data_IF_603014911077
#
_entry.id   IF_603014911077
#
_cell.length_a   1.000
_cell.length_b   1.000
_cell.length_c   1.000
_cell.angle_alpha   90.00
_cell.angle_beta   90.00
_cell.angle_gamma   90.00
#
_symmetry.space_group_name_H-M   'P 1'
#
loop_
_entity.id
_entity.type
_entity.pdbx_description
1 polymer ?
#
# COMPACT_ATOMS: atom_id res chain seq x y z
N UNK A 1 14.62 35.65 37.55
CA UNK A 1 14.53 34.29 37.93
C UNK A 1 12.66 33.96 36.81
N UNK A 2 13.09 33.65 36.06
CA UNK A 2 12.45 33.55 34.98
C UNK A 2 11.07 32.08 35.68
N UNK A 3 9.93 32.40 36.04
CA UNK A 3 9.35 31.29 36.49
C UNK A 3 8.49 30.40 35.31
N UNK A 4 9.73 29.58 34.75
CA UNK A 4 9.52 28.32 33.68
C UNK A 4 8.29 27.46 34.71
N UNK A 5 6.90 27.47 34.60
CA UNK A 5 5.69 26.84 34.52
C UNK A 5 5.87 25.58 33.52
N UNK A 6 6.31 24.21 34.25
CA UNK A 6 6.32 22.97 33.04
C UNK A 6 4.68 22.46 32.21
N UNK A 7 5.06 23.04 30.66
CA UNK A 7 3.99 23.38 29.72
C UNK A 7 2.90 22.00 30.46
N UNK A 8 1.65 22.32 30.59
CA UNK A 8 0.69 21.61 30.32
C UNK A 8 0.66 20.57 29.34
N UNK A 9 1.01 19.26 30.00
CA UNK A 9 1.10 18.07 28.78
C UNK A 9 -0.44 18.12 28.30
N UNK A 10 -0.84 18.61 27.17
CA UNK A 10 -1.69 17.86 26.52
C UNK A 10 -2.60 16.76 27.03
N UNK A 11 -3.53 16.05 27.22
CA UNK A 11 -4.54 14.88 27.47
C UNK A 11 -5.02 14.73 26.12
N UNK A 12 -4.50 13.48 25.88
CA UNK A 12 -5.48 13.12 24.59
C UNK A 12 -7.06 12.41 25.07
N UNK A 13 -8.24 12.23 24.36
CA UNK A 13 -9.50 11.27 24.77
C UNK A 13 -9.26 10.17 25.12
N UNK A 14 -9.55 9.24 25.67
CA UNK A 14 -9.49 7.89 26.07
C UNK A 14 -9.85 7.03 25.08
N UNK A 15 -8.66 6.40 24.71
CA UNK A 15 -8.91 4.85 23.46
C UNK A 15 -8.49 5.48 22.17
N UNK A 16 -7.87 7.44 22.47
CA UNK A 16 -7.39 7.74 21.17
C UNK A 16 -6.29 6.64 20.45
N UNK A 17 -5.63 6.00 20.77
CA UNK A 17 -4.82 4.74 19.59
C UNK A 17 -5.99 3.99 19.13
N UNK A 18 -6.75 3.60 19.80
CA UNK A 18 -7.30 2.24 19.50
C UNK A 18 -8.48 2.94 18.18
N UNK A 19 -9.22 4.29 18.17
CA UNK A 19 -9.78 4.93 16.93
C UNK A 19 -9.19 5.42 16.48
N UNK A 20 -7.43 5.81 16.07
CA UNK A 20 -6.32 6.20 15.77
C UNK A 20 -6.13 4.73 14.44
N UNK A 21 -6.17 3.51 14.97
CA UNK A 21 -6.26 2.53 14.80
C UNK A 21 -7.59 2.17 13.42
N UNK A 22 -8.78 2.19 13.78
CA UNK A 22 -9.54 2.43 12.97
C UNK A 22 -10.45 3.18 12.40
N UNK A 23 -9.51 4.42 12.33
CA UNK A 23 -9.19 5.50 11.54
C UNK A 23 -8.27 5.13 9.80
N UNK A 24 -7.28 4.91 10.72
CA UNK A 24 -5.88 4.30 9.37
C UNK A 24 -6.30 3.29 8.49
N UNK A 25 -7.42 2.09 9.21
CA UNK A 25 -8.01 1.24 8.85
C UNK A 25 -8.84 1.34 7.60
N UNK A 26 -10.09 2.55 7.67
CA UNK A 26 -11.16 2.99 7.11
C UNK A 26 -10.63 3.38 5.87
N UNK A 27 -9.36 4.16 6.03
CA UNK A 27 -8.90 4.80 5.40
C UNK A 27 -8.06 4.52 4.26
N UNK A 28 -7.69 3.26 4.86
CA UNK A 28 -6.51 1.77 3.87
C UNK A 28 -8.11 0.76 2.93
N UNK A 29 -8.79 0.58 3.36
CA UNK A 29 -10.17 -0.29 3.45
C UNK A 29 -11.46 0.50 2.46
N UNK A 30 -11.24 1.54 3.00
CA UNK A 30 -12.38 2.05 3.02
C UNK A 30 -13.82 0.90 3.53
N UNK A 31 -14.86 0.84 2.55
CA UNK A 31 -16.01 0.30 3.22
C UNK A 31 -15.86 -1.54 3.84
N UNK A 32 -14.19 -1.72 3.42
CA UNK A 32 -14.40 -3.13 3.81
C UNK A 32 -13.74 -2.99 5.27
N UNK A 33 -13.66 -1.96 5.88
CA UNK A 33 -13.00 -2.03 7.23
C UNK A 33 -13.86 -2.07 8.22
N UNK A 34 -15.46 -2.32 7.75
CA UNK A 34 -16.53 -2.61 8.65
C UNK A 34 -16.84 -1.46 9.30
N UNK A 35 -16.55 -0.01 9.42
CA UNK A 35 -16.81 0.94 10.11
C UNK A 35 -17.25 2.16 8.80
N UNK A 36 -18.24 2.68 8.94
CA UNK A 36 -18.81 3.82 8.50
C UNK A 36 -17.64 4.99 8.34
N UNK A 37 -18.42 6.18 7.68
CA UNK A 37 -17.35 7.01 7.25
C UNK A 37 -17.16 8.13 8.62
N UNK A 38 -18.79 8.06 9.21
CA UNK A 38 -19.05 8.97 10.51
C UNK A 38 -18.34 8.80 11.68
N UNK A 39 -18.65 7.05 11.38
CA UNK A 39 -17.50 6.84 12.54
C UNK A 39 -16.09 6.85 12.70
N UNK A 40 -15.64 6.91 11.20
CA UNK A 40 -13.97 6.65 11.14
C UNK A 40 -13.28 8.66 11.04
N UNK A 41 -14.47 9.64 10.70
CA UNK A 41 -13.53 10.87 10.73
C UNK A 41 -14.19 11.41 11.86
N UNK A 42 -15.36 11.15 12.86
CA UNK A 42 -15.54 11.53 14.21
C UNK A 42 -15.18 11.64 15.24
N UNK A 43 -13.98 10.63 15.20
CA UNK A 43 -12.62 10.75 16.19
C UNK A 43 -12.17 12.13 15.31
N UNK A 44 -11.46 12.82 14.47
CA UNK A 44 -11.14 13.51 14.52
C UNK A 44 -11.50 14.88 15.01
N UNK A 45 -13.02 14.69 14.65
CA UNK A 45 -13.66 15.92 14.84
C UNK A 45 -13.41 16.24 16.59
N UNK A 46 -13.29 14.76 17.66
CA UNK A 46 -12.59 15.39 18.81
C UNK A 46 -10.92 15.64 19.43
N UNK A 47 -10.61 15.75 18.15
CA UNK A 47 -9.05 16.08 18.28
C UNK A 47 -8.68 17.60 17.86
N UNK A 48 -10.23 17.72 16.43
CA UNK A 48 -10.07 19.16 16.31
C UNK A 48 -9.94 20.65 17.36
N UNK A 49 -10.61 20.55 18.21
CA UNK A 49 -10.49 21.57 19.33
C UNK A 49 -9.05 22.01 20.07
N UNK A 50 -8.33 20.54 19.70
CA UNK A 50 -6.89 20.45 20.35
C UNK A 50 -5.99 21.46 19.51
N UNK A 51 -6.20 20.66 18.09
CA UNK A 51 -5.36 21.15 16.94
C UNK A 51 -5.64 22.98 16.41
N UNK A 52 -6.41 23.66 17.00
CA UNK A 52 -6.81 25.04 16.89
C UNK A 52 -6.21 25.24 18.38
N UNK A 53 -6.28 25.35 19.30
CA UNK A 53 -5.60 26.11 20.17
C UNK A 53 -3.91 25.30 20.52
N UNK A 54 -3.85 23.89 20.52
CA UNK A 54 -2.34 23.60 20.57
C UNK A 54 -2.12 22.69 19.12
N UNK A 55 -1.59 23.24 18.98
CA UNK A 55 -0.91 22.43 17.33
C UNK A 55 0.12 21.38 17.76
N UNK A 56 1.19 22.07 18.32
CA UNK A 56 2.70 21.37 18.92
C UNK A 56 1.92 20.24 19.71
N UNK A 57 1.11 20.67 21.12
CA UNK A 57 1.03 19.49 22.33
C UNK A 57 0.17 18.88 21.44
N UNK A 58 -0.71 18.49 20.76
CA UNK A 58 -1.32 17.53 20.34
C UNK A 58 -0.79 16.71 19.35
N UNK A 59 0.27 17.17 18.42
CA UNK A 59 1.37 16.04 17.65
C UNK A 59 2.36 15.55 19.02
N UNK A 60 2.77 16.55 20.17
CA UNK A 60 3.45 15.90 20.90
C UNK A 60 2.91 14.77 22.03
N UNK A 61 1.45 14.88 21.83
CA UNK A 61 0.38 14.12 22.76
C UNK A 61 0.41 12.95 22.03
N UNK A 62 0.03 12.91 20.61
CA UNK A 62 -0.45 11.85 19.71
C UNK A 62 1.27 10.96 20.03
N UNK A 63 2.24 11.61 19.52
CA UNK A 63 3.39 10.88 19.15
C UNK A 63 3.65 9.96 20.69
N UNK A 64 3.81 10.80 21.79
CA UNK A 64 3.43 10.21 23.17
C UNK A 64 3.03 8.53 23.68
N UNK A 65 1.23 8.67 22.77
CA UNK A 65 0.68 7.44 22.90
C UNK A 65 1.10 6.62 22.20
N UNK A 66 1.17 6.89 20.36
CA UNK A 66 1.42 5.64 19.41
C UNK A 66 2.53 5.62 18.98
N UNK A 67 3.87 6.08 19.16
CA UNK A 67 4.89 5.84 19.54
C UNK A 67 5.74 4.68 19.78
N UNK A 68 4.91 4.29 20.95
CA UNK A 68 5.66 2.51 21.75
C UNK A 68 4.76 1.83 21.55
N UNK A 69 3.30 2.03 20.41
CA UNK A 69 2.47 0.89 19.95
C UNK A 69 2.80 0.91 18.45
N UNK A 70 3.09 1.55 17.72
CA UNK A 70 3.88 1.71 16.21
C UNK A 70 2.77 0.89 15.69
N UNK A 71 2.80 0.38 14.38
CA UNK A 71 0.99 -0.08 13.40
C UNK A 71 0.15 0.55 13.53
N UNK A 72 -0.70 -0.01 13.20
CA UNK A 72 -2.09 0.86 12.87
C UNK A 72 -2.19 1.99 13.84
N UNK A 73 -2.24 2.42 14.55
CA UNK A 73 -2.57 3.43 15.58
C UNK A 73 -1.39 4.69 15.10
N UNK A 74 -0.27 4.50 14.98
CA UNK A 74 0.76 5.12 14.56
C UNK A 74 0.78 5.68 13.15
N UNK A 75 0.17 4.75 12.42
CA UNK A 75 -0.14 5.54 10.90
C UNK A 75 -1.45 6.01 11.07
N UNK A 76 -2.19 5.80 11.57
CA UNK A 76 -3.42 6.72 12.12
C UNK A 76 -3.33 8.13 12.84
N UNK A 77 -2.38 7.94 13.35
CA UNK A 77 -1.84 9.08 13.99
C UNK A 77 -1.30 10.10 12.97
N UNK A 78 -0.30 9.51 12.22
CA UNK A 78 0.63 10.35 10.97
C UNK A 78 -0.68 11.46 10.30
N UNK A 79 -1.70 10.15 9.56
CA UNK A 79 -2.89 10.27 9.41
C UNK A 79 -3.65 11.73 9.16
N UNK A 80 -3.52 11.90 11.06
CA UNK A 80 -4.64 12.38 11.41
C UNK A 80 -3.31 13.75 11.43
N UNK A 81 -2.67 13.74 11.56
CA UNK A 81 -1.64 15.01 12.20
C UNK A 81 -1.79 15.76 10.33
N UNK A 82 -1.46 15.05 9.41
CA UNK A 82 -1.28 15.67 8.18
C UNK A 82 -3.13 16.14 7.63
N UNK A 83 -4.10 15.40 8.40
CA UNK A 83 -5.10 16.26 7.87
C UNK A 83 -5.93 17.72 8.88
N UNK A 84 -5.71 17.44 9.77
CA UNK A 84 -5.68 18.26 11.29
C UNK A 84 -5.04 19.88 11.34
N UNK A 85 -3.51 19.60 11.45
CA UNK A 85 -2.82 19.96 10.55
C UNK A 85 -1.99 21.02 9.98
N UNK A 86 -2.30 19.96 8.55
CA UNK A 86 -1.57 20.73 7.26
C UNK A 86 -0.76 19.47 6.71
N UNK A 87 -0.13 19.48 5.60
CA UNK A 87 0.94 18.40 5.01
C UNK A 87 2.35 19.55 5.40
N UNK A 88 2.42 21.06 5.59
CA UNK A 88 3.38 21.88 5.54
C UNK A 88 3.45 21.84 7.21
N UNK A 89 3.22 21.31 8.16
CA UNK A 89 3.11 21.15 9.37
C UNK A 89 4.52 20.65 10.24
N UNK A 90 5.26 21.49 10.82
CA UNK A 90 6.47 21.39 10.88
C UNK A 90 6.65 20.67 12.50
N UNK A 91 7.65 19.52 12.77
CA UNK A 91 7.57 19.29 14.30
C UNK A 91 8.42 17.97 14.93
N UNK A 92 9.27 17.91 15.89
CA UNK A 92 10.24 16.81 15.88
C UNK A 92 8.60 15.94 16.24
N UNK A 93 8.13 15.54 16.96
CA UNK A 93 6.88 14.42 17.26
C UNK A 93 6.05 14.06 16.40
N UNK A 94 5.77 14.76 15.22
CA UNK A 94 4.97 14.80 13.97
C UNK A 94 6.02 13.89 13.40
N UNK A 95 7.29 14.60 12.43
CA UNK A 95 8.11 13.62 11.82
C UNK A 95 8.45 12.84 12.35
N UNK A 96 8.62 12.08 13.83
CA UNK A 96 8.55 10.75 14.50
C UNK A 96 7.72 10.32 14.18
N UNK A 97 6.19 10.45 14.35
CA UNK A 97 5.23 9.65 14.32
C UNK A 97 5.43 9.23 12.40
N UNK A 98 5.31 10.49 11.58
CA UNK A 98 5.66 9.59 10.12
C UNK A 98 6.61 8.74 9.93
N UNK A 99 7.58 8.91 10.21
CA UNK A 99 8.82 8.11 10.37
C UNK A 99 8.81 6.67 10.67
N UNK A 100 7.22 6.85 11.78
CA UNK A 100 6.68 5.17 12.50
C UNK A 100 5.92 4.66 11.54
N UNK A 101 5.31 6.17 10.90
CA UNK A 101 3.97 5.24 9.80
C UNK A 101 4.57 4.43 8.55
N UNK A 102 6.21 5.24 7.86
CA UNK A 102 6.52 4.64 6.48
C UNK A 102 7.21 3.48 7.41
N UNK A 103 8.10 3.06 8.12
CA UNK A 103 8.40 2.20 9.32
C UNK A 103 7.65 0.72 8.98
N UNK A 104 6.08 1.10 9.39
CA UNK A 104 5.25 0.02 9.54
C UNK A 104 4.77 -0.12 7.83
N UNK A 105 4.75 0.75 7.22
CA UNK A 105 4.53 0.43 5.69
C UNK A 105 5.19 -0.49 4.98
N UNK A 106 6.44 0.10 5.06
CA UNK A 106 7.50 -1.05 4.15
C UNK A 106 7.66 -2.53 5.52
N UNK A 107 7.37 -2.68 6.75
CA UNK A 107 7.54 -3.62 7.44
C UNK A 107 6.29 -4.92 6.83
N UNK A 108 5.10 -4.32 6.41
CA UNK A 108 3.95 -4.78 6.04
C UNK A 108 4.15 -5.09 4.23
N UNK A 109 5.50 -4.75 3.77
CA UNK A 109 5.37 -5.48 2.00
C UNK A 109 4.52 -4.14 1.07
N UNK A 110 4.03 -3.17 1.67
CA UNK A 110 3.18 -2.21 1.15
C UNK A 110 4.73 -1.21 -0.27
N UNK A 111 3.86 -1.51 -1.27
CA UNK A 111 4.57 -1.15 -2.62
C UNK A 111 4.84 0.45 -2.52
N UNK A 112 5.96 0.90 -3.13
CA UNK A 112 5.93 2.86 -3.25
C UNK A 112 4.83 3.31 -3.73
N UNK A 113 3.96 2.52 -4.74
CA UNK A 113 2.61 3.43 -5.58
C UNK A 113 1.99 3.31 -4.18
N UNK A 114 1.33 2.65 -3.85
CA UNK A 114 0.44 2.60 -2.54
C UNK A 114 0.64 3.39 -1.64
N UNK A 115 1.77 4.15 -1.79
CA UNK A 115 2.04 5.18 -0.42
C UNK A 115 1.80 6.23 -0.88
N UNK A 116 1.41 6.97 0.30
CA UNK A 116 1.24 8.50 -0.32
C UNK A 116 1.93 9.69 -1.04
N UNK A 117 2.28 10.68 -1.24
CA UNK A 117 3.04 11.83 -1.97
C UNK A 117 3.89 12.37 -0.30
N UNK A 118 3.33 12.63 0.55
CA UNK A 118 3.72 12.96 1.74
C UNK A 118 5.01 12.02 2.06
N UNK A 119 4.25 10.61 2.59
CA UNK A 119 5.34 9.77 2.98
C UNK A 119 6.61 9.54 2.22
N UNK A 120 6.44 9.44 0.86
CA UNK A 120 7.12 9.25 -0.21
C UNK A 120 8.46 10.57 -0.04
N UNK A 121 7.61 11.12 -0.22
CA UNK A 121 8.39 12.24 0.04
C UNK A 121 9.30 12.43 1.32
N UNK A 122 9.14 12.42 2.55
CA UNK A 122 9.53 12.15 3.57
C UNK A 122 10.64 10.60 3.65
N UNK A 123 10.64 9.43 2.83
CA UNK A 123 11.32 8.58 2.49
C UNK A 123 12.71 9.46 1.97
N UNK A 124 12.49 9.87 0.78
CA UNK A 124 13.32 10.63 0.01
C UNK A 124 14.35 11.41 0.68
N UNK A 125 13.34 12.30 0.94
CA UNK A 125 14.54 13.41 1.99
C UNK A 125 15.58 13.19 2.97
N UNK A 126 14.99 12.24 3.11
CA UNK A 126 15.91 10.91 4.38
C UNK A 126 17.14 9.98 3.93
N UNK A 127 17.15 10.24 2.60
CA UNK A 127 18.12 9.77 1.58
C UNK A 127 17.75 7.89 1.46
N UNK A 128 16.09 7.92 1.70
CA UNK A 128 15.62 6.91 0.93
C UNK A 128 15.62 7.10 -0.50
N UNK A 129 15.39 5.34 -1.38
CA UNK A 129 15.24 5.28 -2.93
C UNK A 129 14.45 4.66 -3.07
N UNK A 130 13.94 4.26 -4.23
CA UNK A 130 12.75 3.03 -4.87
C UNK A 130 13.47 1.76 -4.70
N UNK A 131 15.16 1.75 -4.91
CA UNK A 131 15.40 0.00 -4.66
C UNK A 131 15.50 0.02 -3.21
N UNK A 132 15.34 0.79 -2.47
CA UNK A 132 15.97 0.50 -0.82
C UNK A 132 14.64 0.19 -0.20
N UNK A 133 13.36 0.73 -1.14
CA UNK A 133 11.91 0.70 -0.17
C UNK A 133 11.51 -0.64 0.49
N UNK A 134 11.30 -1.89 -0.38
CA UNK A 134 11.67 -3.09 0.06
C UNK A 134 12.28 -4.18 -0.77
N UNK A 135 13.06 -4.89 -0.09
CA UNK A 135 13.71 -5.98 -0.36
C UNK A 135 12.79 -6.34 -1.60
N UNK A 136 13.53 -6.65 -2.62
CA UNK A 136 13.28 -7.31 -4.01
C UNK A 136 13.68 -8.62 -3.93
N UNK A 137 12.75 -9.52 -4.32
CA UNK A 137 12.98 -11.22 -4.39
C UNK A 137 13.41 -11.56 -5.71
N UNK A 138 14.38 -12.18 -6.31
CA UNK A 138 14.97 -12.10 -7.32
C UNK A 138 14.41 -13.62 -8.10
N UNK A 139 13.70 -13.44 -9.50
CA UNK A 139 12.89 -14.06 -10.03
C UNK A 139 14.11 -15.43 -9.76
N UNK A 140 13.36 -16.77 -9.82
CA UNK A 140 14.03 -18.00 -10.48
C UNK A 140 14.66 -18.59 -11.89
N UNK A 141 15.77 -18.56 -11.59
CA UNK A 141 16.92 -18.77 -13.26
C UNK A 141 15.58 -19.53 -14.42
N UNK A 142 16.17 -19.66 -15.26
CA UNK A 142 15.19 -20.35 -16.29
C UNK A 142 15.31 -21.95 -16.30
N UNK A 143 16.95 -22.47 -15.84
CA UNK A 143 16.71 -23.69 -15.52
C UNK A 143 16.42 -24.70 -14.05
N UNK A 144 15.67 -23.48 -13.21
CA UNK A 144 14.44 -23.59 -12.22
C UNK A 144 13.60 -23.13 -12.05
N UNK A 145 12.69 -22.93 -12.88
CA UNK A 145 11.63 -22.00 -13.25
C UNK A 145 10.38 -23.11 -13.35
N UNK A 146 10.48 -24.44 -13.26
CA UNK A 146 9.47 -25.31 -13.31
C UNK A 146 8.32 -25.09 -13.78
N UNK A 147 8.31 -24.31 -15.05
CA UNK A 147 7.23 -23.82 -15.73
C UNK A 147 6.80 -25.07 -16.97
N UNK A 148 5.53 -25.39 -16.99
CA UNK A 148 5.14 -26.17 -17.63
C UNK A 148 4.77 -25.61 -19.13
N UNK A 149 5.06 -26.47 -20.03
CA UNK A 149 4.75 -26.16 -21.28
C UNK A 149 3.17 -26.00 -21.65
N UNK A 150 2.85 -24.73 -22.23
CA UNK A 150 1.49 -24.52 -22.89
C UNK A 150 1.46 -25.74 -24.25
N UNK A 151 0.21 -26.59 -23.87
CA UNK A 151 -0.37 -27.43 -25.15
C UNK A 151 -0.47 -26.04 -25.98
N UNK A 152 -0.83 -26.81 -27.19
CA UNK A 152 -1.26 -26.00 -28.31
C UNK A 152 -2.84 -25.55 -28.23
N UNK A 153 -3.11 -24.43 -28.31
CA UNK A 153 -4.32 -23.96 -27.71
C UNK A 153 -4.52 -23.82 -26.21
N UNK A 154 -3.92 -23.86 -24.96
CA UNK A 154 -3.88 -23.78 -23.98
C UNK A 154 -3.63 -22.23 -23.55
N UNK A 155 -4.62 -22.12 -22.61
CA UNK A 155 -5.11 -20.37 -22.33
C UNK A 155 -4.44 -20.51 -20.72
N UNK A 156 -3.62 -20.24 -19.85
CA UNK A 156 -3.29 -20.08 -18.70
C UNK A 156 -3.81 -18.70 -17.93
N UNK A 157 -4.45 -19.11 -16.90
CA UNK A 157 -4.80 -18.04 -16.00
C UNK A 157 -3.91 -18.13 -15.35
N UNK A 158 -3.26 -16.71 -14.71
CA UNK A 158 -2.31 -16.38 -14.15
C UNK A 158 -1.90 -15.16 -13.36
N UNK A 159 -3.14 -14.62 -12.89
CA UNK A 159 -3.69 -13.26 -12.21
C UNK A 159 -5.23 -13.00 -11.79
N UNK A 160 -5.44 -12.55 -11.16
CA UNK A 160 -6.95 -11.99 -10.94
C UNK A 160 -5.96 -10.06 -10.03
N UNK A 161 -6.20 -9.21 -10.63
CA UNK A 161 -5.82 -7.63 -10.19
C UNK A 161 -6.79 -7.38 -8.58
N UNK A 162 -8.12 -7.64 -8.59
CA UNK A 162 -9.04 -7.43 -7.27
C UNK A 162 -9.76 -8.52 -6.59
N UNK A 163 -10.52 -8.69 -5.96
CA UNK A 163 -11.52 -9.45 -5.44
C UNK A 163 -12.99 -9.38 -6.09
N UNK A 164 -12.89 -7.98 -6.58
CA UNK A 164 -14.50 -7.92 -7.87
C UNK A 164 -14.69 -9.29 -8.83
N UNK A 165 -16.14 -9.27 -8.70
CA UNK A 165 -16.28 -10.20 -9.54
C UNK A 165 -16.28 -9.67 -11.28
N UNK A 166 -15.86 -8.69 -11.36
CA UNK A 166 -15.53 -8.34 -13.13
C UNK A 166 -14.10 -7.68 -12.97
N UNK A 167 -13.17 -8.61 -11.52
CA UNK A 167 -12.00 -7.82 -11.73
C UNK A 167 -10.86 -8.33 -13.07
N UNK A 168 -9.90 -7.64 -13.00
CA UNK A 168 -9.32 -7.51 -14.41
C UNK A 168 -8.44 -9.00 -14.47
N UNK A 169 -8.79 -9.67 -15.04
CA UNK A 169 -7.78 -11.59 -15.20
C UNK A 169 -6.62 -11.58 -16.40
N UNK A 170 -5.73 -11.86 -15.98
CA UNK A 170 -4.65 -12.10 -16.62
C UNK A 170 -3.92 -13.41 -17.36
N UNK A 171 -4.44 -13.68 -18.80
CA UNK A 171 -4.06 -15.24 -19.29
C UNK A 171 -2.22 -14.64 -20.06
N UNK A 172 -2.06 -16.03 -20.33
CA UNK A 172 -0.89 -16.12 -20.88
C UNK A 172 -1.10 -17.55 -21.65
N UNK A 173 -0.94 -17.28 -23.11
CA UNK A 173 -1.25 -18.51 -24.37
C UNK A 173 -0.02 -17.87 -25.62
N UNK A 174 0.08 -18.96 -26.41
CA UNK A 174 0.41 -19.02 -27.71
C UNK A 174 0.22 -18.24 -28.43
N UNK A 175 1.04 -17.04 -29.02
CA UNK A 175 0.65 -16.31 -29.75
C UNK A 175 0.62 -16.44 -31.64
N UNK A 176 0.73 -17.90 -31.41
CA UNK A 176 0.61 -18.49 -32.90
C UNK A 176 1.55 -18.31 -34.19
N UNK A 177 2.58 -17.65 -33.68
CA UNK A 177 3.90 -17.73 -34.61
C UNK A 177 5.27 -18.07 -33.52
N UNK A 178 4.87 -18.77 -32.34
CA UNK A 178 5.81 -19.84 -32.12
C UNK A 178 6.39 -19.05 -30.53
N UNK A 179 5.55 -17.94 -30.52
CA UNK A 179 5.91 -17.38 -29.09
C UNK A 179 4.48 -17.32 -27.83
N UNK A 180 5.07 -16.64 -26.65
CA UNK A 180 3.82 -16.34 -26.19
C UNK A 180 3.26 -14.91 -25.83
N UNK A 181 2.02 -14.56 -25.56
CA UNK A 181 1.53 -13.53 -25.12
C UNK A 181 0.13 -13.69 -23.44
N UNK A 182 0.55 -12.45 -23.05
CA UNK A 182 0.02 -12.03 -22.04
C UNK A 182 -1.41 -11.60 -22.64
N UNK A 183 -2.63 -11.77 -22.08
CA UNK A 183 -3.36 -10.87 -22.56
C UNK A 183 -4.01 -10.77 -21.18
N UNK A 184 -4.59 -9.80 -20.97
CA UNK A 184 -5.28 -9.23 -19.95
C UNK A 184 -7.23 -8.79 -20.80
N UNK A 185 -7.78 -9.63 -19.63
CA UNK A 185 -9.45 -9.35 -19.73
C UNK A 185 -9.81 -8.77 -18.79
N UNK A 186 -10.16 -7.25 -19.29
CA UNK A 186 -10.83 -6.42 -18.20
C UNK A 186 -11.86 -6.01 -18.94
N UNK A 187 -12.62 -5.18 -18.57
CA UNK A 187 -13.91 -4.02 -18.97
C UNK A 187 -12.97 -3.17 -19.84
N UNK A 188 -14.45 -2.82 -20.86
CA UNK A 188 -13.74 -1.96 -21.90
C UNK A 188 -12.92 -0.74 -21.23
N UNK A 189 -13.88 -0.02 -20.48
CA UNK A 189 -14.36 1.02 -19.67
C UNK A 189 -15.29 1.26 -19.16
N UNK A 190 -15.09 2.10 -17.74
CA UNK A 190 -15.91 2.34 -16.73
C UNK A 190 -17.53 2.43 -16.98
N UNK A 191 -17.39 3.27 -18.70
CA UNK A 191 -18.59 3.57 -18.94
C UNK A 191 -19.31 2.13 -19.69
N UNK A 192 -18.62 1.39 -20.33
CA UNK A 192 -18.84 -0.01 -20.72
C UNK A 192 -18.43 -0.99 -20.30
N UNK A 193 -19.25 -1.90 -19.47
CA UNK A 193 -19.23 -3.24 -18.79
C UNK A 193 -18.55 -4.45 -19.70
N UNK A 194 -18.70 -3.90 -21.07
CA UNK A 194 -18.55 -4.91 -21.82
C UNK A 194 -16.73 -5.98 -21.70
N UNK A 195 -16.62 -6.80 -21.62
CA UNK A 195 -15.74 -7.09 -21.44
C UNK A 195 -14.52 -7.47 -23.04
N UNK A 196 -12.94 -6.75 -22.76
CA UNK A 196 -12.69 -6.65 -23.84
C UNK A 196 -11.18 -7.61 -23.82
N UNK A 197 -10.50 -8.23 -24.38
CA UNK A 197 -8.82 -9.00 -24.45
C UNK A 197 -8.42 -8.34 -25.80
N UNK A 198 -7.45 -7.75 -24.49
CA UNK A 198 -6.62 -6.84 -24.86
C UNK A 198 -4.91 -7.54 -24.90
N UNK A 199 -3.98 -8.42 -26.00
CA UNK A 199 -2.52 -8.28 -25.91
C UNK A 199 -1.46 -7.51 -25.00
N UNK A 200 -0.70 -7.52 -23.95
CA UNK A 200 -0.40 -6.45 -23.36
C UNK A 200 1.12 -6.83 -23.25
N UNK A 201 1.51 -8.24 -23.39
CA UNK A 201 2.98 -8.72 -23.34
C UNK A 201 3.61 -9.58 -24.28
N UNK A 202 4.49 -9.78 -24.84
CA UNK A 202 4.50 -10.82 -25.94
C UNK A 202 6.41 -11.48 -25.30
N UNK A 203 6.56 -12.59 -25.21
CA UNK A 203 7.84 -13.07 -25.30
C UNK A 203 8.04 -13.93 -26.14
N UNK A 204 9.72 -14.78 -26.50
CA UNK A 204 9.65 -16.11 -27.16
C UNK A 204 9.73 -16.98 -26.73
N UNK A 205 9.37 -17.06 -25.01
CA UNK A 205 9.25 -18.22 -24.13
C UNK A 205 8.64 -18.22 -23.30
N UNK A 206 8.11 -19.07 -22.75
CA UNK A 206 7.23 -19.33 -21.58
C UNK A 206 7.68 -18.58 -20.55
N UNK A 207 9.37 -18.90 -20.18
CA UNK A 207 9.87 -18.01 -19.02
C UNK A 207 9.97 -16.82 -19.19
N UNK A 208 10.28 -15.87 -20.38
CA UNK A 208 10.37 -14.55 -20.97
C UNK A 208 9.12 -14.40 -20.46
N UNK A 209 8.01 -14.51 -20.83
CA UNK A 209 6.45 -14.11 -20.54
C UNK A 209 6.07 -13.78 -18.94
N UNK A 210 6.93 -15.01 -18.40
CA UNK A 210 6.17 -14.80 -16.90
C UNK A 210 7.22 -14.20 -16.52
N UNK A 211 8.46 -13.48 -16.79
CA UNK A 211 9.44 -12.94 -16.18
C UNK A 211 8.71 -11.71 -16.61
N UNK A 212 8.16 -10.80 -17.66
CA UNK A 212 7.92 -10.27 -18.13
C UNK A 212 6.42 -9.39 -17.43
N UNK A 213 5.54 -10.46 -16.79
CA UNK A 213 4.06 -10.31 -16.52
C UNK A 213 4.63 -9.95 -15.02
N UNK A 214 5.43 -11.17 -14.52
CA UNK A 214 5.76 -10.73 -13.19
C UNK A 214 6.79 -9.27 -12.39
N UNK A 215 7.24 -8.79 -13.54
CA UNK A 215 7.63 -7.26 -13.47
C UNK A 215 7.41 -6.25 -13.64
N UNK A 216 6.11 -6.42 -14.42
CA UNK A 216 5.00 -5.39 -14.30
C UNK A 216 4.36 -5.25 -13.76
N UNK A 217 3.98 -6.17 -12.80
CA UNK A 217 2.97 -6.41 -11.73
C UNK A 217 3.52 -5.57 -10.66
N UNK A 218 4.87 -6.09 -10.10
CA UNK A 218 5.55 -5.41 -9.02
C UNK A 218 5.04 -5.87 -8.04
N UNK A 219 4.29 -6.39 -7.27
CA UNK A 219 3.54 -6.29 -6.00
C UNK A 219 2.55 -7.68 -6.63
N UNK A 220 2.55 -8.84 -5.74
CA UNK A 220 1.27 -9.78 -5.60
C UNK A 220 0.10 -9.14 -5.39
N UNK A 221 -1.11 -9.22 -6.67
CA UNK A 221 -2.68 -9.18 -6.47
C UNK A 221 -2.98 -9.94 -5.58
N UNK A 222 -4.47 -9.67 -5.97
CA UNK A 222 -5.52 -10.36 -5.36
C UNK A 222 -5.17 -11.64 -5.24
N UNK A 223 -5.22 -12.63 -6.70
CA UNK A 223 -4.78 -13.97 -6.46
C UNK A 223 -3.70 -14.10 -7.70
N UNK A 224 -2.71 -14.77 -7.25
CA UNK A 224 -1.83 -15.11 -8.69
C UNK A 224 -1.35 -16.58 -8.50
N UNK A 225 -1.27 -17.09 -9.53
CA UNK A 225 -1.31 -18.81 -9.98
C UNK A 225 0.04 -19.12 -8.89
N UNK A 226 0.75 -19.78 -8.59
CA UNK A 226 2.08 -20.87 -7.96
C UNK A 226 2.76 -20.63 -9.19
N UNK A 227 2.84 -20.98 -10.04
CA UNK A 227 3.75 -20.53 -11.29
C UNK A 227 4.40 -18.93 -11.69
N UNK A 228 3.54 -18.03 -11.43
CA UNK A 228 3.90 -16.54 -11.41
C UNK A 228 4.01 -16.24 -10.41
N UNK A 229 4.19 -16.69 -9.55
CA UNK A 229 4.37 -16.25 -7.82
C UNK A 229 5.99 -15.77 -8.16
N UNK A 230 7.02 -16.44 -8.51
CA UNK A 230 8.39 -16.21 -8.07
C UNK A 230 8.70 -15.32 -9.00
N UNK A 231 8.13 -15.01 -9.70
CA UNK A 231 8.70 -13.81 -10.89
C UNK A 231 8.12 -12.41 -10.07
N UNK A 232 7.42 -12.02 -9.36
CA UNK A 232 6.77 -11.18 -8.76
C UNK A 232 7.74 -10.23 -7.71
N UNK A 233 8.75 -9.46 -7.98
CA UNK A 233 9.83 -8.86 -6.99
C UNK A 233 9.54 -8.46 -5.91
N UNK A 234 8.24 -7.76 -5.56
CA UNK A 234 7.99 -7.25 -4.13
C UNK A 234 6.91 -8.18 -3.49
N UNK A 235 7.65 -8.27 -2.18
CA UNK A 235 6.86 -9.42 -1.22
C UNK A 235 5.20 -9.12 -1.35
N UNK A 236 4.36 -10.16 -1.12
CA UNK A 236 2.85 -9.52 -0.71
C UNK A 236 2.79 -8.87 0.66
N UNK A 237 1.55 -7.81 0.36
CA UNK A 237 1.73 -6.71 1.02
C UNK A 237 0.46 -7.55 2.85
N UNK A 238 0.97 -7.44 3.83
CA UNK A 238 0.67 -7.81 4.98
C UNK A 238 0.15 -7.04 5.61
N UNK A 239 -1.30 -6.27 5.70
CA UNK A 239 -1.74 -4.92 6.45
C UNK A 239 -3.01 -5.66 6.66
#
# INVERSE_FOLDING_TARGET
MTNSQPARSVQLPPGTAARLAEFARYEWYGESSGIGPEQAWGMLSTLLPLSQSDPAGLAAALAREVTPLGGWPAYGASRAIAELLGLAFEGEAATAVLDGAIRFLRQNGIPPLRVRPYEWSRWVDTGGTVEAWLPTIPPPPPERSGLRELAPGEVRHVATMTADRDANTIYVQHDGAGGYVAVIDARFSDEDPTRSRGAWKRADSLYGIFLAVGLALQAPPHWVSAELAPYIPLPRPVI
#
